data_IF_855483392164
#
_entry.id   IF_855483392164
#
_cell.length_a   1.000
_cell.length_b   1.000
_cell.length_c   1.000
_cell.angle_alpha   90.00
_cell.angle_beta   90.00
_cell.angle_gamma   90.00
#
_symmetry.space_group_name_H-M   'P 1'
#
loop_
_entity.id
_entity.type
_entity.pdbx_description
1 polymer ?
#
# COMPACT_ATOMS: atom_id res chain seq x y z
N UNK A 1 12.38 -8.58 27.28
CA UNK A 1 11.89 -7.69 26.51
C UNK A 1 13.20 -6.59 26.07
N UNK A 2 14.11 -6.36 26.93
CA UNK A 2 15.57 -5.71 26.90
C UNK A 2 16.44 -6.08 25.45
N UNK A 3 16.55 -7.89 26.04
CA UNK A 3 17.16 -8.24 25.32
C UNK A 3 16.60 -8.54 23.67
N UNK A 4 15.22 -8.88 23.30
CA UNK A 4 14.99 -8.48 22.01
C UNK A 4 14.83 -7.15 21.42
N UNK A 5 14.54 -6.44 22.00
CA UNK A 5 14.91 -5.05 21.73
C UNK A 5 16.10 -4.60 21.14
N UNK A 6 17.05 -5.08 21.87
CA UNK A 6 18.57 -4.92 21.06
C UNK A 6 18.78 -5.63 19.71
N UNK A 7 18.06 -6.97 19.97
CA UNK A 7 18.47 -7.90 18.56
C UNK A 7 17.31 -7.11 17.56
N UNK A 8 16.00 -6.68 17.60
CA UNK A 8 14.95 -6.17 16.75
C UNK A 8 15.60 -4.92 16.45
N UNK A 9 16.99 -4.19 16.98
CA UNK A 9 16.89 -2.57 16.80
C UNK A 9 18.57 -2.22 16.29
N UNK A 10 19.23 -3.16 17.07
CA UNK A 10 20.89 -3.28 17.23
C UNK A 10 21.42 -3.58 15.74
N UNK A 11 22.40 -2.83 15.54
CA UNK A 11 23.72 -3.37 14.73
C UNK A 11 22.95 -2.24 13.08
N UNK A 12 21.83 -1.95 13.43
CA UNK A 12 21.62 -0.97 11.87
C UNK A 12 22.07 0.12 11.81
N UNK A 13 22.41 0.82 10.59
CA UNK A 13 23.16 2.20 9.98
C UNK A 13 22.53 3.37 10.90
N UNK A 14 23.07 4.30 11.29
CA UNK A 14 22.34 5.53 11.92
C UNK A 14 21.49 6.04 10.71
N UNK A 15 21.37 6.22 9.41
CA UNK A 15 21.02 6.93 8.53
C UNK A 15 19.64 5.93 8.11
N UNK A 16 19.70 4.53 8.58
CA UNK A 16 18.40 3.80 8.51
C UNK A 16 17.23 4.34 9.53
N UNK A 17 18.19 5.24 10.75
CA UNK A 17 16.75 5.97 11.85
C UNK A 17 16.86 6.32 11.23
N UNK A 18 17.46 7.41 10.76
CA UNK A 18 16.91 9.05 10.23
C UNK A 18 15.60 8.58 9.26
N UNK A 19 15.67 7.55 8.38
CA UNK A 19 14.80 6.61 7.48
C UNK A 19 13.84 6.66 7.70
N UNK A 20 13.88 6.11 9.47
CA UNK A 20 12.80 5.01 9.83
C UNK A 20 11.88 6.25 10.30
N UNK A 21 12.63 7.42 11.34
CA UNK A 21 12.35 8.34 12.41
C UNK A 21 11.17 9.07 11.08
N UNK A 22 11.69 9.40 10.07
CA UNK A 22 11.27 10.19 8.98
C UNK A 22 9.67 9.60 8.21
N UNK A 23 10.06 8.32 7.91
CA UNK A 23 8.38 7.08 7.82
C UNK A 23 7.56 8.04 8.66
N UNK A 24 8.13 7.31 10.10
CA UNK A 24 6.85 7.26 11.27
C UNK A 24 5.99 8.77 11.49
N UNK A 25 6.96 9.94 11.35
CA UNK A 25 6.77 11.50 10.96
C UNK A 25 5.60 11.05 9.92
N UNK A 26 5.97 11.36 8.94
CA UNK A 26 4.81 11.69 7.52
C UNK A 26 3.93 10.68 7.72
N UNK A 27 4.24 8.94 8.20
CA UNK A 27 2.99 8.41 8.44
C UNK A 27 1.81 8.75 9.41
N UNK A 28 2.11 9.64 10.86
CA UNK A 28 1.42 9.87 11.53
C UNK A 28 0.73 11.48 10.70
N UNK A 29 0.91 11.99 9.86
CA UNK A 29 0.64 13.20 9.72
C UNK A 29 -0.32 12.84 8.09
N UNK A 30 -0.12 11.29 7.70
CA UNK A 30 -1.36 11.08 6.96
C UNK A 30 -2.49 11.39 6.77
N UNK A 31 -2.78 12.37 7.22
CA UNK A 31 -4.34 12.63 7.13
C UNK A 31 -4.96 13.36 6.01
N UNK A 32 -4.42 13.70 4.94
CA UNK A 32 -5.32 14.19 3.65
C UNK A 32 -6.09 13.41 2.53
N UNK A 33 -4.94 12.29 2.83
CA UNK A 33 -5.43 11.16 2.03
C UNK A 33 -6.71 10.14 2.78
N UNK A 34 -6.47 9.94 3.92
CA UNK A 34 -6.96 9.07 4.56
C UNK A 34 -8.87 9.27 4.85
N UNK A 35 -8.89 10.86 5.00
CA UNK A 35 -10.61 11.77 5.00
C UNK A 35 -10.62 12.61 3.88
N UNK A 36 -9.80 12.17 2.86
CA UNK A 36 -10.68 13.09 1.11
C UNK A 36 -11.60 12.83 1.18
N UNK A 37 -12.07 11.51 1.38
CA UNK A 37 -13.51 11.05 0.59
C UNK A 37 -14.56 12.08 1.57
N UNK A 38 -14.44 11.84 3.19
CA UNK A 38 -15.44 12.58 4.21
C UNK A 38 -15.31 14.24 3.54
N UNK A 39 -13.76 15.19 3.21
CA UNK A 39 -14.04 16.13 3.27
C UNK A 39 -15.03 17.12 2.03
N UNK A 40 -14.69 15.87 0.51
CA UNK A 40 -15.15 16.07 -0.28
C UNK A 40 -16.65 15.93 -0.54
N UNK A 41 -17.08 14.87 0.13
CA UNK A 41 -18.69 14.95 0.52
C UNK A 41 -19.00 15.79 1.58
N UNK A 42 -18.74 15.34 2.42
CA UNK A 42 -19.52 16.48 4.14
C UNK A 42 -18.76 17.73 3.74
N UNK A 43 -18.17 18.24 3.58
CA UNK A 43 -17.30 19.49 3.76
C UNK A 43 -17.49 20.00 2.07
N UNK A 44 -17.56 20.13 1.10
CA UNK A 44 -17.29 20.37 -0.49
C UNK A 44 -18.95 19.94 -0.90
N UNK A 45 -19.98 19.30 -0.38
CA UNK A 45 -21.13 18.59 -0.69
C UNK A 45 -21.10 18.22 -2.53
N UNK A 46 -19.66 17.40 -2.56
CA UNK A 46 -19.40 16.72 -3.99
C UNK A 46 -20.26 15.21 -3.73
N UNK A 47 -20.61 14.82 -5.08
CA UNK A 47 -21.61 13.60 -4.67
C UNK A 47 -20.35 12.49 -4.68
N UNK A 48 -20.42 11.31 -4.34
CA UNK A 48 -20.25 10.15 -4.15
C UNK A 48 -19.07 9.34 -5.46
N UNK A 49 -19.88 9.62 -6.64
CA UNK A 49 -19.14 9.46 -7.81
C UNK A 49 -17.85 10.41 -7.88
N UNK A 50 -18.33 11.45 -7.83
CA UNK A 50 -17.30 12.83 -7.87
C UNK A 50 -15.98 12.60 -6.77
N UNK A 51 -16.45 11.98 -5.41
CA UNK A 51 -15.59 11.77 -4.71
C UNK A 51 -14.48 10.84 -5.50
N UNK A 52 -15.03 10.14 -5.66
CA UNK A 52 -14.15 8.42 -5.61
C UNK A 52 -13.63 8.72 -7.03
N UNK A 53 -13.69 9.80 -8.30
CA UNK A 53 -13.09 10.31 -9.35
C UNK A 53 -12.04 10.94 -9.05
N UNK A 54 -12.16 11.84 -8.12
CA UNK A 54 -11.01 12.65 -7.60
C UNK A 54 -10.02 11.94 -6.70
N UNK A 55 -10.43 10.73 -5.82
CA UNK A 55 -9.48 9.62 -5.61
C UNK A 55 -8.76 9.12 -6.36
N UNK A 56 -9.68 8.86 -7.35
CA UNK A 56 -9.18 7.57 -8.83
C UNK A 56 -7.47 8.56 -9.24
N UNK A 57 -8.04 9.75 -9.39
CA UNK A 57 -6.74 10.73 -9.99
C UNK A 57 -5.51 10.99 -9.49
N UNK A 58 -5.62 10.82 -7.87
CA UNK A 58 -4.88 10.38 -6.61
C UNK A 58 -4.04 9.22 -7.37
N UNK A 59 -4.58 8.11 -7.20
CA UNK A 59 -3.54 6.71 -7.91
C UNK A 59 -3.57 6.55 -8.89
N UNK A 60 -4.19 7.57 -10.17
CA UNK A 60 -3.37 7.55 -11.64
C UNK A 60 -2.42 8.32 -11.80
N UNK A 61 -2.19 9.84 -10.29
CA UNK A 61 -1.00 10.15 -10.72
C UNK A 61 0.03 9.67 -9.48
N UNK A 62 -0.35 9.19 -8.80
CA UNK A 62 0.19 7.84 -8.28
C UNK A 62 0.83 6.81 -8.72
N UNK A 63 0.63 6.19 -9.72
CA UNK A 63 0.80 5.17 -10.85
C UNK A 63 1.91 5.84 -11.74
N UNK A 64 2.15 6.69 -11.86
CA UNK A 64 2.63 7.71 -13.19
C UNK A 64 4.11 8.05 -12.50
N UNK A 65 3.73 8.62 -10.59
CA UNK A 65 4.79 9.31 -9.84
C UNK A 65 5.69 7.92 -9.56
N UNK A 66 5.17 6.89 -9.17
CA UNK A 66 5.98 5.63 -8.61
C UNK A 66 6.74 5.45 -10.12
N UNK A 67 6.34 5.17 -11.30
CA UNK A 67 7.24 5.15 -12.79
C UNK A 67 8.25 6.28 -12.98
N UNK A 68 8.10 7.45 -12.90
CA UNK A 68 8.98 8.79 -12.87
C UNK A 68 9.53 8.71 -11.67
N UNK A 69 9.61 8.37 -10.60
CA UNK A 69 10.15 8.22 -9.18
C UNK A 69 11.38 7.39 -9.36
N UNK A 70 11.39 6.48 -9.81
CA UNK A 70 12.23 5.57 -10.21
C UNK A 70 13.31 5.75 -10.99
N UNK A 71 12.90 6.27 -11.90
CA UNK A 71 13.65 6.93 -13.43
C UNK A 71 14.78 8.19 -12.75
N UNK A 72 13.57 9.22 -11.93
CA UNK A 72 14.48 10.45 -11.20
C UNK A 72 15.39 9.65 -10.04
N UNK A 73 15.15 8.75 -9.10
CA UNK A 73 15.96 8.36 -8.83
C UNK A 73 17.31 7.81 -9.14
N UNK A 74 17.42 6.97 -10.51
CA UNK A 74 18.76 6.25 -10.67
C UNK A 74 19.07 7.59 -12.19
N UNK A 75 18.48 8.60 -12.22
CA UNK A 75 19.37 9.78 -13.37
C UNK A 75 19.80 10.60 -11.84
N UNK A 76 19.16 11.23 -11.52
CA UNK A 76 19.19 12.52 -10.51
C UNK A 76 19.82 12.09 -9.21
N UNK A 77 19.59 10.76 -8.48
CA UNK A 77 19.95 10.03 -7.23
C UNK A 77 19.26 9.79 -6.32
N UNK A 78 19.04 9.36 -5.09
CA UNK A 78 17.81 8.85 -4.48
C UNK A 78 17.44 10.25 -3.74
N UNK A 79 18.17 10.78 -3.06
CA UNK A 79 18.17 12.09 -2.07
C UNK A 79 17.34 13.16 -2.86
N UNK A 80 17.98 13.70 -4.00
CA UNK A 80 17.19 14.89 -4.59
C UNK A 80 15.96 14.29 -5.41
N UNK A 81 15.30 13.29 -5.83
CA UNK A 81 14.42 12.52 -5.90
C UNK A 81 13.10 12.89 -5.15
N UNK A 82 14.04 12.21 -3.76
CA UNK A 82 13.04 12.33 -2.35
C UNK A 82 12.54 13.91 -2.06
N UNK A 83 13.57 14.70 -2.05
CA UNK A 83 13.05 16.34 -1.97
C UNK A 83 12.67 17.15 -2.81
N UNK A 84 12.51 16.66 -4.11
CA UNK A 84 11.35 17.05 -4.46
C UNK A 84 10.55 16.66 -4.64
N UNK A 85 9.97 15.38 -4.55
CA UNK A 85 9.01 14.44 -4.43
C UNK A 85 8.16 15.17 -2.95
N UNK A 86 8.70 15.23 -2.00
CA UNK A 86 8.07 15.81 -0.81
C UNK A 86 8.04 17.41 -0.42
N UNK A 87 9.13 18.30 -0.80
CA UNK A 87 8.25 19.63 -1.27
C UNK A 87 7.36 19.57 -1.91
N UNK A 88 7.40 18.87 -3.25
CA UNK A 88 6.27 19.52 -4.27
C UNK A 88 4.66 18.48 -3.12
N UNK A 89 4.83 17.20 -2.91
CA UNK A 89 4.11 16.54 -2.17
C UNK A 89 3.40 17.67 -0.82
N UNK A 90 3.97 18.63 -0.23
CA UNK A 90 3.83 19.29 1.01
C UNK A 90 3.19 20.40 0.39
N UNK A 91 3.47 21.30 -0.70
CA UNK A 91 3.22 22.62 -1.53
C UNK A 91 1.91 22.01 -1.69
N UNK A 92 1.51 21.11 -2.47
CA UNK A 92 0.13 20.43 -3.07
C UNK A 92 -1.00 19.96 -2.24
N UNK A 93 -0.44 19.99 -0.95
CA UNK A 93 -1.30 19.43 0.24
C UNK A 93 -1.83 20.83 0.84
N UNK A 94 -0.70 21.64 1.14
CA UNK A 94 -1.47 23.24 1.10
C UNK A 94 -2.05 23.94 -0.13
N UNK A 95 -2.52 23.86 -1.08
CA UNK A 95 -3.03 23.90 -2.40
C UNK A 95 -4.35 23.20 -2.35
N UNK A 96 -4.35 22.07 -2.10
CA UNK A 96 -5.50 21.05 -1.91
C UNK A 96 -6.66 22.05 -0.63
N UNK A 97 -5.95 22.37 0.25
CA UNK A 97 -6.41 23.06 1.89
C UNK A 97 -7.39 24.21 1.16
N UNK A 98 -6.70 25.12 0.71
CA UNK A 98 -7.03 26.22 -0.41
C UNK A 98 -8.16 26.08 -1.46
N UNK A 99 -7.95 24.88 -2.03
CA UNK A 99 -9.08 24.89 -3.45
C UNK A 99 -10.34 24.56 -3.47
N UNK A 100 -10.78 25.80 -3.86
CA UNK A 100 -12.03 25.48 -4.02
C UNK A 100 -13.22 24.85 -5.13
N UNK A 101 -12.96 25.19 -5.95
CA UNK A 101 -13.88 24.72 -7.59
C UNK A 101 -13.29 22.57 -7.31
N UNK A 102 -14.21 22.03 -8.36
CA UNK A 102 -13.85 20.50 -8.52
C UNK A 102 -12.63 20.45 -9.51
N UNK A 103 -12.29 21.38 -10.38
CA UNK A 103 -11.37 21.07 -11.43
C UNK A 103 -9.89 21.33 -10.66
N UNK A 104 -9.70 22.38 -10.02
CA UNK A 104 -8.61 23.28 -9.20
C UNK A 104 -8.25 21.91 -7.91
N UNK A 105 -9.79 21.17 -7.30
CA UNK A 105 -9.26 19.83 -6.33
C UNK A 105 -8.69 18.39 -7.42
N UNK A 106 -9.46 18.43 -8.81
CA UNK A 106 -8.95 17.23 -9.03
C UNK A 106 -7.60 17.15 -9.66
N UNK A 107 -6.97 18.49 -9.98
CA UNK A 107 -5.27 18.76 -10.32
C UNK A 107 -4.88 18.67 -9.34
N UNK A 108 -5.06 19.16 -8.25
CA UNK A 108 -4.03 19.08 -7.02
C UNK A 108 -3.74 17.61 -6.65
N UNK A 109 -4.78 16.80 -6.57
CA UNK A 109 -5.18 15.93 -6.20
C UNK A 109 -4.64 14.90 -6.77
N UNK A 110 -4.60 14.70 -8.31
CA UNK A 110 -4.01 14.27 -8.92
C UNK A 110 -2.45 14.14 -9.28
N UNK A 111 -1.67 15.96 -8.98
CA UNK A 111 -0.77 16.27 -8.60
C UNK A 111 0.02 16.09 -7.80
N UNK A 112 -0.82 16.11 -6.58
CA UNK A 112 -0.63 15.06 -4.74
C UNK A 112 -0.01 13.63 -5.37
N UNK A 113 -0.62 12.93 -5.81
CA UNK A 113 -0.67 11.29 -6.26
C UNK A 113 0.41 11.49 -6.94
N UNK A 114 0.89 12.10 -7.70
CA UNK A 114 2.17 11.59 -8.45
C UNK A 114 3.27 12.45 -7.62
N UNK A 115 3.27 13.66 -6.99
CA UNK A 115 4.70 13.41 -6.33
C UNK A 115 4.71 12.67 -4.35
N UNK A 116 3.67 12.25 -4.63
CA UNK A 116 3.78 11.38 -3.11
C UNK A 116 4.27 10.54 -3.19
N UNK A 117 3.68 9.46 -4.05
CA UNK A 117 4.37 7.84 -4.81
C UNK A 117 5.69 8.06 -5.45
N UNK A 118 5.84 9.39 -6.07
CA UNK A 118 7.81 9.55 -6.38
C UNK A 118 8.42 9.01 -5.24
N UNK A 119 8.19 9.53 -4.08
CA UNK A 119 9.27 9.02 -3.21
C UNK A 119 9.29 7.58 -2.40
N UNK A 120 8.25 6.91 -2.93
CA UNK A 120 8.49 4.97 -2.68
C UNK A 120 9.80 4.41 -3.69
N UNK A 121 10.09 4.51 -4.91
CA UNK A 121 11.06 3.68 -5.53
C UNK A 121 12.48 4.28 -4.94
N UNK A 122 12.79 5.98 -4.84
CA UNK A 122 13.48 6.26 -4.15
C UNK A 122 13.90 6.15 -2.41
N UNK A 123 13.12 5.84 -2.17
CA UNK A 123 13.03 5.61 -0.30
C UNK A 123 13.29 3.80 -0.40
N UNK A 124 13.09 3.10 -1.43
CA UNK A 124 12.60 1.74 -1.25
C UNK A 124 14.81 1.61 -1.72
N UNK A 125 15.17 2.45 -2.85
CA UNK A 125 16.46 2.26 -3.71
C UNK A 125 17.76 2.50 -2.19
N UNK A 126 17.57 3.71 -1.37
CA UNK A 126 18.00 4.54 -0.15
C UNK A 126 18.46 3.68 0.96
N UNK A 127 16.98 2.60 1.09
CA UNK A 127 17.32 1.99 2.15
C UNK A 127 18.14 0.38 2.08
N UNK A 128 18.21 0.42 0.51
CA UNK A 128 19.07 -0.89 0.12
C UNK A 128 20.34 -0.64 -0.43
N UNK A 129 20.31 0.72 -0.41
CA UNK A 129 22.16 1.35 -0.31
C UNK A 129 22.42 1.02 0.58
N UNK A 130 21.68 1.83 1.84
CA UNK A 130 22.62 2.07 3.74
C UNK A 130 22.69 0.70 4.05
N UNK A 131 21.50 -0.21 3.56
CA UNK A 131 21.54 -1.29 4.68
C UNK A 131 21.92 -2.79 4.20
N UNK A 132 23.21 -3.01 5.04
CA UNK A 132 23.33 -4.69 4.77
C UNK A 132 22.56 -5.37 4.22
N UNK A 133 23.12 -6.27 3.50
CA UNK A 133 22.03 -7.00 2.67
C UNK A 133 21.45 -8.14 3.99
N UNK A 134 22.23 -8.84 5.00
CA UNK A 134 22.13 -9.72 5.87
C UNK A 134 20.52 -8.96 6.61
N UNK A 135 20.82 -7.72 6.83
CA UNK A 135 20.08 -6.86 7.64
C UNK A 135 18.64 -6.25 7.20
N UNK A 136 18.75 -6.63 5.66
CA UNK A 136 17.11 -5.72 4.76
C UNK A 136 15.88 -6.45 5.11
N UNK A 137 15.96 -7.76 5.14
CA UNK A 137 14.72 -8.27 5.39
C UNK A 137 14.17 -7.69 7.23
N UNK A 138 14.52 -7.42 8.26
CA UNK A 138 15.15 -6.58 9.18
C UNK A 138 14.38 -5.33 9.49
N UNK A 139 14.93 -4.42 8.62
CA UNK A 139 14.66 -2.96 8.26
C UNK A 139 13.48 -2.75 7.61
N UNK A 140 13.34 -3.64 6.53
CA UNK A 140 12.01 -3.46 5.71
C UNK A 140 10.51 -3.36 7.20
N UNK A 141 10.85 -4.64 7.62
CA UNK A 141 9.90 -5.14 8.55
C UNK A 141 10.15 -3.97 9.67
N UNK A 142 10.70 -3.16 9.83
CA UNK A 142 10.80 -1.70 10.88
C UNK A 142 10.42 -0.97 9.89
N UNK A 143 10.38 -0.81 9.13
CA UNK A 143 9.50 0.39 8.70
C UNK A 143 8.19 0.40 8.18
N UNK A 144 8.06 -1.38 7.91
CA UNK A 144 5.94 -1.79 7.74
C UNK A 144 5.84 -1.00 9.22
N UNK A 145 5.97 -1.98 10.26
CA UNK A 145 6.21 -1.34 11.30
C UNK A 145 5.55 -0.16 11.96
N UNK A 146 6.48 0.86 11.47
CA UNK A 146 6.39 2.69 11.34
C UNK A 146 5.31 2.72 10.41
N UNK A 147 5.23 2.37 9.54
CA UNK A 147 4.26 2.63 8.12
C UNK A 147 2.66 2.30 9.26
N UNK A 148 2.16 1.08 9.81
CA UNK A 148 1.19 0.87 10.80
C UNK A 148 0.72 1.39 11.78
N UNK A 149 1.91 2.04 12.40
CA UNK A 149 1.64 2.63 13.68
C UNK A 149 1.46 3.98 13.31
N UNK A 150 1.76 4.68 12.56
CA UNK A 150 1.50 6.01 11.77
C UNK A 150 0.67 6.04 11.69
N UNK A 151 -0.56 4.92 10.19
CA UNK A 151 -1.28 5.01 10.02
C UNK A 151 -2.59 5.14 11.37
N UNK A 152 -1.97 4.31 12.67
CA UNK A 152 -3.05 3.89 13.37
C UNK A 152 -2.89 5.75 14.14
N UNK A 153 -2.64 6.03 14.49
CA UNK A 153 -2.04 7.42 15.02
C UNK A 153 -2.54 8.56 13.96
N UNK A 154 -2.32 8.57 12.61
CA UNK A 154 -2.72 9.54 11.89
C UNK A 154 -4.37 9.20 11.93
N UNK A 155 -5.14 8.09 12.01
CA UNK A 155 -6.25 7.76 11.98
C UNK A 155 -7.02 8.68 13.01
N UNK A 156 -6.73 8.25 14.45
CA UNK A 156 -7.33 8.83 15.23
C UNK A 156 -7.26 10.54 15.22
N UNK A 157 -5.97 10.81 14.99
CA UNK A 157 -5.35 12.25 15.11
C UNK A 157 -5.98 13.10 14.13
N UNK A 158 -6.81 12.60 12.61
CA UNK A 158 -6.92 13.27 12.13
C UNK A 158 -8.63 13.47 11.88
N UNK A 159 -9.32 12.60 12.88
CA UNK A 159 -10.85 12.00 13.26
C UNK A 159 -11.09 13.39 13.92
N UNK A 160 -9.98 13.59 15.28
CA UNK A 160 -10.12 14.91 15.82
C UNK A 160 -10.01 15.75 15.35
N UNK A 161 -8.95 16.00 14.18
CA UNK A 161 -8.90 17.22 13.63
C UNK A 161 -9.64 17.51 12.54
N UNK A 162 -10.57 16.98 12.17
CA UNK A 162 -11.65 17.42 11.44
C UNK A 162 -12.69 17.59 12.16
N UNK A 163 -12.90 17.66 12.92
CA UNK A 163 -13.98 17.93 13.79
C UNK A 163 -14.04 19.49 14.10
N UNK A 164 -12.46 20.24 14.31
CA UNK A 164 -12.54 21.82 14.08
C UNK A 164 -12.06 22.61 12.97
N UNK A 165 -11.68 21.82 12.31
CA UNK A 165 -11.21 22.21 10.72
C UNK A 165 -10.37 21.24 9.60
N UNK A 166 -11.07 21.02 8.53
CA UNK A 166 -10.19 20.62 7.56
C UNK A 166 -9.18 20.88 7.27
N UNK A 167 -8.81 22.13 6.98
CA UNK A 167 -7.76 22.82 6.53
C UNK A 167 -6.52 22.47 7.99
N UNK A 168 -6.97 21.82 8.94
CA UNK A 168 -5.74 21.50 9.90
C UNK A 168 -4.98 19.87 9.09
N UNK A 169 -6.02 19.35 8.63
CA UNK A 169 -5.75 18.00 8.26
C UNK A 169 -4.45 18.25 6.71
N UNK A 170 -4.85 18.93 5.98
CA UNK A 170 -4.02 19.65 5.12
C UNK A 170 -2.36 20.15 5.58
N UNK A 171 -2.54 21.01 6.72
CA UNK A 171 -1.44 22.11 6.99
C UNK A 171 -0.60 21.10 8.01
N UNK A 172 -1.48 19.80 8.66
CA UNK A 172 -0.65 18.87 9.46
C UNK A 172 0.10 18.26 8.44
N UNK A 173 -0.52 17.62 7.53
CA UNK A 173 0.32 16.55 6.51
C UNK A 173 1.54 17.14 5.76
N UNK A 174 1.24 18.23 5.60
CA UNK A 174 2.44 19.47 4.70
C UNK A 174 3.25 19.41 5.70
N UNK A 175 3.02 19.73 6.77
CA UNK A 175 4.22 20.30 7.66
C UNK A 175 4.83 19.05 8.62
N UNK A 176 4.08 17.90 8.51
CA UNK A 176 4.85 16.14 8.90
C UNK A 176 5.79 16.25 7.78
N UNK A 177 5.33 16.45 6.27
CA UNK A 177 6.16 15.99 4.86
C UNK A 177 7.27 17.19 4.92
N UNK A 178 7.24 17.96 5.39
CA UNK A 178 8.13 19.35 5.65
C UNK A 178 9.30 19.12 6.32
N UNK A 179 8.99 18.04 7.64
CA UNK A 179 9.76 17.74 8.61
C UNK A 179 10.58 16.62 7.94
N UNK A 180 9.81 15.77 7.43
CA UNK A 180 10.77 14.57 6.64
C UNK A 180 11.50 14.97 5.32
N UNK A 181 11.31 15.92 4.73
CA UNK A 181 12.12 16.14 4.11
C UNK A 181 13.65 17.46 4.55
N UNK A 182 13.38 17.76 5.82
CA UNK A 182 14.08 18.45 6.49
C UNK A 182 15.25 17.39 7.08
N UNK A 183 14.79 16.14 7.38
CA UNK A 183 15.01 14.90 8.17
C UNK A 183 16.36 14.27 7.12
N UNK A 184 15.47 14.32 5.64
CA UNK A 184 16.08 14.21 4.57
C UNK A 184 17.39 14.51 3.74
N UNK A 185 16.91 16.47 4.08
CA UNK A 185 17.87 17.26 3.58
C UNK A 185 19.02 17.36 4.44
N UNK A 186 19.12 17.07 5.38
CA UNK A 186 20.27 17.34 6.63
C UNK A 186 21.22 16.20 6.79
N UNK A 187 20.15 14.70 7.34
CA UNK A 187 21.16 13.77 7.60
C UNK A 187 21.07 12.71 6.65
N UNK A 188 20.56 12.96 5.63
CA UNK A 188 20.72 11.79 4.43
C UNK A 188 21.77 12.04 3.47
N UNK A 189 22.65 11.20 3.26
CA UNK A 189 23.46 11.55 2.57
C UNK A 189 23.04 10.66 0.79
N UNK A 190 23.50 11.53 -0.37
CA UNK A 190 23.30 10.80 -1.40
C UNK A 190 23.72 9.33 -1.36
N UNK A 191 23.27 8.01 -1.78
CA UNK A 191 23.16 6.83 -2.18
C UNK A 191 23.48 6.13 -3.06
N UNK A 192 23.22 7.28 -4.47
CA UNK A 192 23.53 6.50 -5.88
C UNK A 192 24.72 5.61 -6.00
N UNK A 193 24.58 4.77 -6.73
CA UNK A 193 25.78 4.16 -7.11
C UNK A 193 26.35 4.59 -8.32
N UNK A 194 27.81 5.10 -8.48
CA UNK A 194 28.40 4.93 -9.38
C UNK A 194 27.96 3.86 -10.52
N UNK A 195 27.74 4.84 -11.74
CA UNK A 195 27.34 3.89 -12.87
C UNK A 195 28.28 3.12 -13.27
N UNK A 196 27.87 1.52 -13.12
CA UNK A 196 28.68 0.39 -13.62
C UNK A 196 28.29 0.66 -15.20
N UNK A 197 29.41 0.89 -15.94
CA UNK A 197 29.15 0.48 -17.45
C UNK A 197 29.22 -1.04 -17.58
N UNK A 198 27.85 -1.36 -18.08
CA UNK A 198 27.60 -2.55 -18.74
C UNK A 198 26.61 -3.96 -18.12
N UNK A 199 25.66 -3.49 -17.09
CA UNK A 199 24.62 -4.20 -16.93
C UNK A 199 23.24 -4.08 -18.10
N UNK A 200 23.85 -4.37 -19.40
CA UNK A 200 22.57 -4.82 -20.41
C UNK A 200 21.53 -5.29 -19.74
N UNK A 201 20.29 -3.84 -19.62
CA UNK A 201 18.81 -4.65 -19.49
C UNK A 201 18.44 -5.60 -20.17
N UNK A 202 18.37 -6.78 -19.47
CA UNK A 202 17.82 -8.74 -19.95
C UNK A 202 17.01 -8.07 -21.48
N UNK A 203 17.12 -8.70 -22.94
CA UNK A 203 16.09 -8.37 -23.31
C UNK A 203 14.35 -9.40 -23.12
N UNK A 204 13.64 -8.53 -23.21
CA UNK A 204 12.17 -8.96 -22.45
C UNK A 204 11.48 -7.88 -22.10
N UNK A 205 10.20 -7.45 -22.96
CA UNK A 205 9.28 -6.76 -21.77
C UNK A 205 8.38 -6.54 -21.07
N UNK A 206 7.26 -6.09 -20.20
CA UNK A 206 6.38 -6.78 -19.36
C UNK A 206 5.87 -7.73 -19.79
N UNK A 207 5.67 -7.75 -21.35
CA UNK A 207 4.59 -8.65 -21.60
C UNK A 207 5.18 -10.25 -21.63
N UNK A 208 6.44 -9.99 -21.39
CA UNK A 208 7.21 -11.72 -21.26
C UNK A 208 6.50 -12.42 -19.85
N UNK A 209 6.19 -11.45 -18.95
CA UNK A 209 5.18 -12.18 -17.18
C UNK A 209 4.53 -12.27 -17.31
N UNK A 210 3.59 -11.12 -18.58
CA UNK A 210 2.04 -11.17 -18.49
C UNK A 210 1.28 -12.53 -19.81
N UNK A 211 2.62 -13.02 -20.13
CA UNK A 211 2.39 -14.20 -20.94
C UNK A 211 2.32 -15.55 -19.92
N UNK A 212 2.75 -15.55 -18.98
CA UNK A 212 2.58 -16.61 -17.88
C UNK A 212 1.55 -16.18 -17.45
N UNK A 213 0.40 -17.71 -17.89
CA UNK A 213 -1.03 -17.32 -17.62
C UNK A 213 -1.46 -18.13 -16.34
N UNK A 214 0.12 -18.53 -15.18
CA UNK A 214 -0.67 -18.71 -13.98
C UNK A 214 -0.70 -17.40 -12.79
N UNK A 215 0.50 -16.78 -13.59
CA UNK A 215 1.12 -15.36 -12.95
C UNK A 215 -0.57 -14.45 -13.36
N UNK A 216 -0.69 -14.30 -14.57
CA UNK A 216 -1.55 -13.47 -15.21
C UNK A 216 -2.99 -13.73 -14.35
N UNK A 217 -3.02 -15.07 -14.08
CA UNK A 217 -4.67 -15.20 -13.13
C UNK A 217 -4.06 -15.00 -11.98
N UNK A 218 -2.87 -14.96 -11.05
CA UNK A 218 -2.30 -14.62 -9.83
C UNK A 218 -2.79 -13.22 -9.74
N UNK A 219 -2.47 -11.94 -10.61
CA UNK A 219 -2.31 -10.57 -10.56
C UNK A 219 -4.34 -10.23 -10.90
N UNK A 220 -4.49 -11.03 -11.74
CA UNK A 220 -6.06 -10.82 -11.34
C UNK A 220 -6.75 -11.17 -10.33
N UNK A 221 -6.66 -11.76 -9.55
CA UNK A 221 -6.97 -12.38 -8.17
C UNK A 221 -6.44 -11.16 -7.26
N UNK A 222 -5.16 -10.94 -7.77
CA UNK A 222 -4.86 -9.88 -6.44
C UNK A 222 -5.23 -8.15 -7.08
N UNK A 223 -5.64 -7.87 -8.29
CA UNK A 223 -6.23 -6.84 -8.30
C UNK A 223 -7.84 -6.70 -7.88
N UNK A 224 -8.27 -8.07 -8.09
CA UNK A 224 -9.58 -7.85 -7.38
C UNK A 224 -9.59 -7.54 -5.68
N UNK A 225 -8.87 -8.42 -4.80
CA UNK A 225 -8.93 -8.61 -4.05
C UNK A 225 -8.17 -6.52 -3.67
N UNK A 226 -7.62 -6.25 -4.00
CA UNK A 226 -7.16 -4.84 -4.35
C UNK A 226 -8.47 -3.71 -4.02
N UNK A 227 -9.04 -3.95 -5.39
CA UNK A 227 -10.51 -3.22 -5.41
C UNK A 227 -10.91 -3.36 -4.45
N UNK A 228 -11.52 -4.37 -3.83
CA UNK A 228 -12.24 -4.38 -2.28
C UNK A 228 -11.12 -3.70 -0.88
N UNK A 229 -10.31 -4.31 -0.63
CA UNK A 229 -9.56 -3.34 0.30
C UNK A 229 -9.61 -1.97 0.36
N UNK A 230 -9.27 -1.39 -0.80
CA UNK A 230 -9.45 0.08 -1.06
C UNK A 230 -10.59 0.90 -0.86
N UNK A 231 -11.51 -0.11 -0.39
CA UNK A 231 -13.12 1.11 -0.55
C UNK A 231 -12.76 1.43 1.34
N UNK A 232 -12.24 1.06 2.29
CA UNK A 232 -11.85 1.30 3.45
C UNK A 232 -11.28 2.40 3.18
N UNK A 233 -10.78 3.32 2.41
CA UNK A 233 -9.96 4.57 2.48
C UNK A 233 -11.33 5.48 1.90
N UNK A 234 -11.83 4.67 0.37
CA UNK A 234 -12.95 5.72 -0.37
C UNK A 234 -14.44 5.91 0.34
N UNK A 235 -14.82 4.43 0.24
CA UNK A 235 -16.54 4.67 0.15
C UNK A 235 -16.73 4.32 1.83
N UNK A 236 -15.94 3.44 2.69
CA UNK A 236 -16.66 2.98 3.76
C UNK A 236 -16.76 4.35 4.85
N UNK A 237 -15.94 5.36 4.63
CA UNK A 237 -16.12 6.73 5.22
C UNK A 237 -17.30 7.14 5.11
N UNK A 238 -17.52 7.44 3.83
CA UNK A 238 -18.74 7.67 3.08
C UNK A 238 -20.07 6.89 4.12
N UNK A 239 -20.00 5.50 3.67
CA UNK A 239 -21.02 5.07 4.18
C UNK A 239 -21.31 5.24 5.94
N UNK A 240 -20.18 5.19 7.25
CA UNK A 240 -20.65 5.56 8.18
C UNK A 240 -20.62 6.66 8.47
N UNK A 241 -20.14 8.25 7.42
CA UNK A 241 -20.86 9.18 7.39
C UNK A 241 -22.18 9.58 7.20
N UNK A 242 -23.06 8.86 6.38
CA UNK A 242 -24.64 8.56 6.00
C UNK A 242 -25.45 7.65 7.28
N UNK A 243 -24.96 6.64 7.81
CA UNK A 243 -25.28 5.94 9.19
C UNK A 243 -25.14 7.05 10.61
N UNK A 244 -25.08 8.48 10.14
CA UNK A 244 -24.95 9.60 11.20
C UNK A 244 -23.62 9.66 12.02
N UNK A 245 -22.22 8.49 11.43
CA UNK A 245 -21.46 8.73 12.67
C UNK A 245 -20.20 9.84 11.96
N UNK A 246 -19.50 10.48 12.94
CA UNK A 246 -18.71 11.38 12.95
C UNK A 246 -17.30 10.83 12.09
N UNK A 247 -16.88 11.67 11.21
CA UNK A 247 -15.36 12.09 10.97
C UNK A 247 -14.25 11.03 12.10
N UNK A 248 -14.94 11.82 13.40
CA UNK A 248 -13.86 10.81 14.86
C UNK A 248 -13.80 9.37 14.58
N UNK A 249 -15.51 9.27 14.59
CA UNK A 249 -15.98 8.01 14.88
C UNK A 249 -15.09 7.03 13.78
N UNK A 250 -15.21 7.37 12.77
CA UNK A 250 -14.35 6.42 10.98
C UNK A 250 -12.93 6.58 12.15
N UNK A 251 -11.92 7.48 12.40
CA UNK A 251 -10.77 7.51 12.76
C UNK A 251 -10.16 6.42 13.83
N UNK A 252 -11.20 6.20 14.40
CA UNK A 252 -11.36 5.29 15.62
C UNK A 252 -11.64 3.89 15.20
N UNK A 253 -12.46 3.74 14.27
CA UNK A 253 -12.76 2.62 13.84
C UNK A 253 -12.05 2.44 13.33
N UNK A 254 -10.97 2.74 12.07
CA UNK A 254 -10.16 2.14 11.30
C UNK A 254 -8.64 2.06 11.91
N UNK A 255 -8.49 3.29 13.10
CA UNK A 255 -7.16 3.00 13.68
C UNK A 255 -7.14 1.23 13.90
N UNK A 256 -8.00 0.40 14.90
CA UNK A 256 -8.35 -1.11 14.91
C UNK A 256 -7.26 -1.09 13.65
N UNK A 257 -7.06 -1.25 12.60
CA UNK A 257 -6.27 -2.18 11.80
C UNK A 257 -5.13 -2.12 12.42
N UNK A 258 -4.61 -0.84 12.07
CA UNK A 258 -3.07 -0.89 12.20
C UNK A 258 -2.35 -1.07 13.66
N UNK A 259 -3.52 -0.89 14.79
CA UNK A 259 -3.12 -1.67 16.06
C UNK A 259 -3.12 -3.11 15.98
N UNK A 260 -3.74 -3.61 15.31
CA UNK A 260 -4.10 -4.96 14.60
C UNK A 260 -2.92 -5.25 14.27
N UNK A 261 -2.38 -4.94 13.31
CA UNK A 261 -0.54 -4.91 12.40
C UNK A 261 0.30 -4.85 13.11
N UNK A 262 -0.28 -3.79 14.04
CA UNK A 262 0.97 -3.46 15.23
C UNK A 262 1.53 -4.42 16.02
N UNK A 263 0.29 -5.15 16.24
CA UNK A 263 0.33 -6.41 17.71
C UNK A 263 0.57 -7.69 17.26
N UNK A 264 0.21 -7.78 15.75
CA UNK A 264 -0.37 -9.00 15.49
C UNK A 264 0.66 -9.51 14.23
N UNK A 265 0.69 -8.89 13.44
CA UNK A 265 1.76 -8.99 12.12
C UNK A 265 2.71 -9.80 11.87
N UNK A 266 3.74 -10.00 13.65
CA UNK A 266 5.32 -10.19 13.40
C UNK A 266 5.00 -12.32 13.71
N UNK A 267 3.32 -12.31 14.38
CA UNK A 267 2.91 -13.68 14.30
C UNK A 267 2.82 -14.56 12.88
N UNK A 268 2.55 -13.49 12.33
CA UNK A 268 1.31 -14.18 11.02
C UNK A 268 2.46 -15.39 10.16
N UNK A 269 3.89 -14.82 9.73
CA UNK A 269 4.47 -15.78 9.13
C UNK A 269 4.95 -17.03 10.06
N UNK A 270 5.05 -17.58 11.26
CA UNK A 270 5.19 -18.54 11.56
C UNK A 270 3.53 -19.14 11.81
N UNK A 271 2.62 -18.83 11.63
CA UNK A 271 0.96 -18.80 11.31
C UNK A 271 0.99 -20.23 10.26
N UNK A 272 1.59 -19.25 9.50
CA UNK A 272 1.20 -19.94 7.81
C UNK A 272 2.47 -20.55 7.61
N UNK A 273 3.52 -20.54 8.41
CA UNK A 273 4.77 -21.54 7.86
C UNK A 273 4.34 -23.29 7.45
N UNK A 274 4.47 -23.89 6.64
CA UNK A 274 4.39 -25.34 5.76
C UNK A 274 3.07 -25.10 5.53
N UNK A 275 1.99 -24.10 5.56
CA UNK A 275 0.67 -24.44 4.96
C UNK A 275 0.62 -23.85 3.25
N UNK A 276 -0.67 -24.52 2.85
CA UNK A 276 -0.63 -24.64 1.13
C UNK A 276 -1.00 -22.70 0.81
N UNK A 277 -0.05 -22.38 0.24
CA UNK A 277 -0.36 -20.47 0.01
C UNK A 277 -1.72 -20.43 -0.86
N UNK A 278 -1.90 -21.77 -1.42
CA UNK A 278 -3.24 -20.97 -2.30
C UNK A 278 -4.49 -21.30 -1.10
N UNK A 279 -4.52 -22.05 -0.10
CA UNK A 279 -5.54 -22.41 0.97
C UNK A 279 -5.07 -20.85 1.93
N UNK A 280 -4.16 -20.52 1.96
CA UNK A 280 -4.24 -19.10 3.03
C UNK A 280 -4.64 -17.98 2.13
N UNK A 281 -4.80 -17.94 1.04
CA UNK A 281 -4.72 -16.91 0.12
C UNK A 281 -5.91 -16.74 0.35
N UNK A 282 -6.90 -18.18 -0.28
CA UNK A 282 -8.21 -18.64 0.01
C UNK A 282 -8.80 -17.57 1.24
N UNK A 283 -8.50 -18.24 2.72
CA UNK A 283 -8.91 -18.12 4.21
C UNK A 283 -9.11 -16.27 3.56
N UNK A 284 -7.16 -15.97 3.48
CA UNK A 284 -7.45 -14.40 3.35
C UNK A 284 -8.44 -13.58 2.79
N UNK A 285 -8.52 -13.90 1.45
CA UNK A 285 -10.03 -13.45 0.62
C UNK A 285 -11.27 -13.66 1.44
N UNK A 286 -11.63 -14.74 2.07
CA UNK A 286 -13.14 -14.84 2.51
C UNK A 286 -12.57 -14.34 4.01
N UNK A 287 -12.04 -13.72 4.99
CA UNK A 287 -12.18 -13.30 6.05
C UNK A 287 -12.42 -11.31 5.47
N UNK A 288 -11.45 -11.00 4.24
CA UNK A 288 -11.60 -9.60 4.03
C UNK A 288 -12.73 -9.85 3.55
N UNK A 289 -13.49 -10.28 2.36
CA UNK A 289 -15.05 -10.62 1.73
C UNK A 289 -15.94 -10.25 2.78
N UNK A 290 -16.09 -11.18 3.79
CA UNK A 290 -16.64 -11.71 5.03
C UNK A 290 -16.72 -10.10 5.80
N UNK A 291 -15.24 -9.54 6.20
CA UNK A 291 -15.30 -8.28 6.95
C UNK A 291 -16.17 -7.07 5.83
N UNK A 292 -15.96 -6.92 4.73
CA UNK A 292 -16.13 -5.99 3.97
C UNK A 292 -18.25 -6.11 3.88
N UNK A 293 -18.18 -7.82 3.49
CA UNK A 293 -19.83 -7.66 3.26
C UNK A 293 -20.71 -7.30 4.53
N UNK A 294 -19.77 -7.71 5.62
CA UNK A 294 -20.57 -7.29 6.95
C UNK A 294 -20.51 -5.54 7.44
N UNK A 295 -20.44 -4.71 6.44
CA UNK A 295 -20.99 -3.15 6.40
C UNK A 295 -21.83 -3.09 5.93
N UNK A 296 -22.28 -3.80 4.91
CA UNK A 296 -24.13 -3.99 5.02
C UNK A 296 -24.82 -3.41 6.04
N UNK A 297 -24.46 -4.20 7.19
CA UNK A 297 -25.24 -4.70 7.99
C UNK A 297 -24.92 -3.73 9.49
N UNK A 298 -23.99 -3.20 9.46
CA UNK A 298 -22.82 -2.29 9.85
C UNK A 298 -23.82 -0.92 11.14
N UNK A 299 -24.54 -0.97 11.86
CA UNK A 299 -25.23 0.26 12.31
C UNK A 299 -24.51 1.09 13.55
N UNK A 300 -23.60 0.55 14.44
CA UNK A 300 -23.27 0.60 15.38
C UNK A 300 -21.56 1.19 15.30
N UNK A 301 -20.93 2.18 15.73
CA UNK A 301 -19.28 2.43 15.43
C UNK A 301 -18.48 0.96 16.25
N UNK A 302 -19.36 -0.20 16.99
CA UNK A 302 -18.63 -1.65 17.56
C UNK A 302 -18.88 -2.29 16.18
N UNK A 303 -20.07 -2.22 15.70
CA UNK A 303 -20.25 -3.06 14.49
C UNK A 303 -18.94 -3.30 13.47
N UNK A 304 -18.87 -1.76 13.29
CA UNK A 304 -18.30 -1.29 11.73
C UNK A 304 -16.56 -1.77 12.68
N UNK A 305 -15.68 -1.74 13.84
CA UNK A 305 -14.89 -2.24 14.41
C UNK A 305 -14.87 -3.53 14.43
N UNK A 306 -15.81 -4.55 14.94
CA UNK A 306 -15.78 -5.91 14.35
C UNK A 306 -15.61 -5.86 13.12
N UNK A 307 -16.47 -5.49 11.73
CA UNK A 307 -16.40 -5.67 10.23
C UNK A 307 -14.99 -5.37 9.90
N UNK A 308 -13.94 -4.17 10.78
CA UNK A 308 -12.27 -3.75 10.56
C UNK A 308 -11.40 -5.28 10.95
N UNK A 309 -12.40 -5.64 12.08
CA UNK A 309 -11.18 -7.32 12.58
C UNK A 309 -10.92 -7.86 11.97
N UNK A 310 -12.45 -8.26 11.30
CA UNK A 310 -12.52 -9.65 10.27
C UNK A 310 -11.69 -9.06 8.71
N UNK A 311 -11.84 -8.17 8.67
CA UNK A 311 -11.06 -8.07 6.96
C UNK A 311 -9.44 -7.83 7.10
N UNK A 312 -8.91 -7.28 8.28
CA UNK A 312 -7.27 -6.82 8.96
C UNK A 312 -7.42 -8.30 8.93
N UNK A 313 -7.58 -9.34 9.76
CA UNK A 313 -7.07 -10.65 9.73
C UNK A 313 -6.56 -11.13 8.09
N UNK A 314 -7.95 -10.95 7.45
CA UNK A 314 -7.53 -11.20 5.78
C UNK A 314 -6.50 -10.51 5.36
N UNK A 315 -6.07 -9.32 5.85
CA UNK A 315 -4.78 -8.52 4.99
C UNK A 315 -3.65 -9.07 5.57
N UNK A 316 -3.95 -9.50 7.13
CA UNK A 316 -2.49 -9.93 7.80
C UNK A 316 -2.28 -10.75 7.07
N UNK A 317 -2.98 -12.20 6.91
CA UNK A 317 -2.45 -13.36 5.76
C UNK A 317 -1.96 -13.53 4.91
N UNK A 318 -2.99 -12.16 3.75
CA UNK A 318 -2.53 -11.94 2.56
C UNK A 318 -1.47 -11.42 2.24
N UNK A 319 -0.87 -10.27 3.17
CA UNK A 319 0.57 -9.45 2.99
C UNK A 319 1.91 -10.34 2.58
N UNK A 320 2.28 -11.31 3.58
CA UNK A 320 3.67 -12.23 3.33
C UNK A 320 3.11 -13.32 2.43
N UNK A 321 1.75 -14.25 2.43
CA UNK A 321 1.40 -14.78 0.78
C UNK A 321 1.50 -14.52 0.11
N UNK A 322 1.20 -13.42 -0.42
CA UNK A 322 1.68 -12.20 -1.56
C UNK A 322 2.58 -11.98 -2.26
N UNK A 323 3.89 -11.62 -1.10
CA UNK A 323 4.52 -11.64 -1.37
C UNK A 323 5.59 -12.91 -1.75
N UNK A 324 5.28 -14.19 -1.14
CA UNK A 324 6.43 -15.34 -1.30
C UNK A 324 5.43 -15.68 -2.86
N UNK A 325 4.16 -15.68 -2.75
CA UNK A 325 3.61 -16.19 -4.06
C UNK A 325 4.60 -15.24 -5.46
N UNK A 326 4.52 -13.88 -5.44
CA UNK A 326 5.38 -13.78 -6.58
C UNK A 326 6.26 -14.02 -6.43
N UNK A 327 7.05 -13.92 -5.82
CA UNK A 327 8.88 -14.78 -5.53
C UNK A 327 8.53 -15.91 -5.93
N UNK A 328 8.25 -17.15 -5.52
CA UNK A 328 8.01 -18.58 -5.93
C UNK A 328 7.68 -18.05 -7.41
N UNK A 329 6.53 -17.99 -7.91
CA UNK A 329 6.27 -17.54 -9.58
C UNK A 329 7.43 -16.63 -10.57
N UNK A 330 8.36 -16.37 -10.02
CA UNK A 330 8.89 -14.93 -10.42
C UNK A 330 10.60 -16.04 -10.92
N UNK A 331 11.04 -15.98 -12.42
CA UNK A 331 12.43 -16.76 -12.57
C UNK A 331 13.46 -15.68 -12.39
N UNK A 332 14.42 -16.23 -11.39
CA UNK A 332 15.61 -15.17 -11.07
C UNK A 332 15.92 -13.71 -12.28
N UNK A 333 15.99 -14.56 -13.28
CA UNK A 333 16.85 -13.23 -14.59
C UNK A 333 15.05 -11.82 -14.25
N UNK A 334 13.84 -12.41 -14.30
CA UNK A 334 12.90 -11.57 -14.62
C UNK A 334 11.84 -11.17 -13.05
N UNK A 335 12.69 -11.01 -11.99
CA UNK A 335 11.93 -10.93 -10.75
C UNK A 335 11.47 -9.09 -10.81
N UNK A 336 12.08 -8.87 -11.31
CA UNK A 336 11.66 -6.83 -11.10
C UNK A 336 10.62 -6.81 -12.01
N UNK A 337 10.41 -7.74 -13.17
CA UNK A 337 9.34 -7.60 -13.93
C UNK A 337 8.11 -8.34 -13.23
N UNK A 338 8.32 -8.95 -12.84
CA UNK A 338 6.71 -9.42 -11.91
C UNK A 338 6.49 -8.88 -10.47
N UNK A 339 7.16 -8.89 -10.02
CA UNK A 339 7.36 -7.28 -8.89
C UNK A 339 6.97 -5.97 -9.83
N UNK A 340 6.93 -5.84 -10.62
CA UNK A 340 6.64 -4.70 -11.29
C UNK A 340 5.43 -4.71 -12.09
N UNK A 341 4.84 -6.25 -12.45
CA UNK A 341 3.29 -6.22 -12.87
C UNK A 341 2.63 -6.64 -11.62
N UNK A 342 3.00 -6.87 -10.47
CA UNK A 342 2.75 -6.84 -9.30
C UNK A 342 2.07 -5.02 -8.80
N UNK A 343 3.00 -4.58 -8.35
CA UNK A 343 2.70 -2.92 -8.21
C UNK A 343 2.08 -2.30 -9.42
N UNK A 344 1.88 -2.57 -10.76
CA UNK A 344 1.11 -2.24 -11.18
C UNK A 344 -0.43 -2.45 -11.13
N UNK A 345 -1.09 -3.88 -11.23
CA UNK A 345 -2.14 -4.15 -10.22
C UNK A 345 -2.61 -3.23 -8.77
N UNK A 346 -1.85 -3.20 -7.71
CA UNK A 346 -2.10 -1.97 -7.06
C UNK A 346 -2.36 -0.60 -6.95
N UNK A 347 -1.06 -0.18 -8.19
CA UNK A 347 -1.54 1.14 -8.86
C UNK A 347 -2.53 1.59 -9.25
N UNK A 348 -3.09 0.18 -10.32
CA UNK A 348 -4.53 0.12 -11.38
C UNK A 348 -5.61 0.12 -10.13
N UNK A 349 -5.49 -0.52 -9.14
CA UNK A 349 -6.42 -1.19 -7.96
C UNK A 349 -6.64 0.69 -7.34
N UNK A 350 -5.68 1.05 -7.20
CA UNK A 350 -5.53 2.85 -6.05
C UNK A 350 -6.21 3.55 -7.10
N UNK A 351 -6.10 3.53 -8.60
CA UNK A 351 -6.95 4.64 -9.20
C UNK A 351 -8.39 4.23 -9.54
N UNK A 352 -8.86 2.55 -9.22
CA UNK A 352 -10.37 2.20 -9.98
C UNK A 352 -11.03 2.12 -8.58
N UNK A 353 -10.73 1.57 -7.57
CA UNK A 353 -11.49 1.03 -6.84
C UNK A 353 -12.11 2.36 -5.49
N UNK A 354 -11.60 3.51 -5.60
CA UNK A 354 -12.70 4.40 -5.29
C UNK A 354 -14.08 4.84 -6.31
N UNK A 355 -13.32 4.88 -7.99
CA UNK A 355 -14.35 5.63 -9.01
C UNK A 355 -15.66 4.11 -9.19
N UNK A 356 -15.10 3.13 -8.90
CA UNK A 356 -16.24 1.96 -9.35
C UNK A 356 -17.20 2.34 -7.86
N UNK A 357 -16.41 1.99 -6.94
CA UNK A 357 -17.09 1.91 -5.01
C UNK A 357 -18.00 3.56 -5.06
N UNK A 358 -17.70 4.21 -5.63
CA UNK A 358 -18.28 5.75 -5.24
C UNK A 358 -19.49 5.74 -6.26
N UNK A 359 -19.34 4.77 -7.45
CA UNK A 359 -20.16 4.77 -8.40
C UNK A 359 -21.18 4.21 -8.06
N UNK A 360 -21.12 2.54 -7.37
CA UNK A 360 -21.93 1.53 -7.06
C UNK A 360 -22.64 2.02 -5.97
N UNK A 361 -21.77 2.74 -4.67
CA UNK A 361 -22.70 3.37 -3.75
C UNK A 361 -23.56 4.31 -4.52
N UNK A 362 -23.47 5.30 -5.18
CA UNK A 362 -23.90 6.34 -5.28
C UNK A 362 -25.49 5.78 -6.32
N UNK A 363 -25.55 4.71 -7.41
CA UNK A 363 -26.29 4.06 -8.56
C UNK A 363 -27.22 2.82 -7.28
N UNK A 364 -26.29 2.35 -6.65
CA UNK A 364 -27.11 0.93 -6.14
C UNK A 364 -27.04 0.67 -4.81
N UNK A 365 -26.14 1.78 -3.93
CA UNK A 365 -26.56 1.63 -2.69
C UNK A 365 -25.47 0.97 -1.86
N UNK A 366 -25.11 0.61 -0.64
CA UNK A 366 -24.40 0.54 0.22
C UNK A 366 -24.88 -1.19 0.69
N UNK A 367 -25.80 -1.65 0.38
CA UNK A 367 -26.01 -3.04 0.36
C UNK A 367 -25.22 -3.75 -0.76
N UNK A 368 -25.56 -3.33 -2.22
CA UNK A 368 -25.11 -3.84 -3.18
C UNK A 368 -23.40 -3.58 -3.43
N UNK A 369 -22.78 -2.57 -2.81
CA UNK A 369 -21.48 -2.37 -2.59
C UNK A 369 -20.74 -3.14 -1.94
N UNK A 370 -21.64 -3.42 -0.52
CA UNK A 370 -20.79 -4.26 0.11
C UNK A 370 -20.73 -5.87 -0.33
N UNK A 371 -22.50 -6.08 -0.49
CA UNK A 371 -22.89 -7.67 -0.91
C UNK A 371 -21.55 -7.80 -1.90
N UNK A 372 -21.14 -7.40 -2.96
CA UNK A 372 -20.65 -7.47 -4.27
C UNK A 372 -18.96 -7.27 -4.01
N UNK A 373 -18.51 -6.49 -2.99
CA UNK A 373 -17.26 -7.19 -2.00
C UNK A 373 -17.12 -7.99 -1.61
N UNK A 374 -17.83 -9.00 -1.27
CA UNK A 374 -18.20 -10.25 -0.35
C UNK A 374 -18.17 -11.32 -1.56
N UNK A 375 -19.33 -10.38 -2.16
CA UNK A 375 -19.03 -11.93 -3.78
C UNK A 375 -17.83 -12.34 -4.73
N UNK A 376 -16.95 -10.38 -4.86
CA UNK A 376 -15.50 -10.87 -5.68
C UNK A 376 -15.07 -11.81 -4.29
N UNK A 377 -14.54 -11.41 -3.11
CA UNK A 377 -13.72 -12.18 -2.45
C UNK A 377 -13.96 -13.78 -2.64
N UNK A 378 -15.31 -14.32 -2.34
CA UNK A 378 -15.72 -15.54 -2.94
C UNK A 378 -14.89 -16.11 -4.03
N UNK A 379 -15.54 -15.39 -4.96
CA UNK A 379 -14.33 -15.84 -6.30
C UNK A 379 -13.28 -15.54 -6.20
N UNK A 380 -12.38 -14.92 -5.57
CA UNK A 380 -11.37 -14.67 -5.58
C UNK A 380 -10.72 -15.98 -4.84
N UNK A 381 -11.63 -16.15 -3.53
CA UNK A 381 -11.00 -17.54 -2.58
C UNK A 381 -11.01 -19.25 -3.76
N UNK A 382 -11.70 -18.67 -4.01
CA UNK A 382 -12.71 -20.11 -5.48
C UNK A 382 -11.39 -20.26 -6.33
N UNK A 383 -11.11 -18.95 -6.68
CA UNK A 383 -9.51 -18.77 -8.05
C UNK A 383 -8.14 -18.70 -7.36
N UNK A 384 -7.85 -18.86 -6.07
CA UNK A 384 -7.15 -19.43 -5.30
C UNK A 384 -6.96 -20.92 -5.24
N UNK A 385 -7.90 -21.28 -4.68
CA UNK A 385 -7.65 -22.66 -4.82
C UNK A 385 -7.92 -23.67 -5.63
N UNK A 386 -8.34 -23.44 -7.22
CA UNK A 386 -8.51 -23.85 -8.70
C UNK A 386 -7.14 -23.78 -9.27
N UNK A 387 -6.77 -22.25 -9.15
CA UNK A 387 -5.10 -22.32 -9.74
C UNK A 387 -4.04 -22.85 -8.90
N UNK A 388 -4.48 -22.91 -7.80
CA UNK A 388 -3.90 -23.20 -6.66
C UNK A 388 -2.43 -24.18 -7.30
N UNK A 389 -3.02 -25.57 -7.70
CA UNK A 389 -2.46 -26.51 -7.99
C UNK A 389 -1.46 -26.34 -9.23
N UNK A 390 -1.54 -25.70 -10.31
CA UNK A 390 -1.19 -25.34 -11.23
C UNK A 390 -0.30 -24.27 -10.99
N UNK A 391 -0.09 -23.17 -10.13
CA UNK A 391 0.75 -22.64 -9.61
C UNK A 391 1.79 -23.23 -8.79
N UNK A 392 1.71 -24.28 -7.54
CA UNK A 392 2.46 -25.06 -6.76
C UNK A 392 3.53 -25.47 -7.61
N UNK A 393 2.81 -26.47 -8.85
CA UNK A 393 3.73 -27.42 -9.91
C UNK A 393 4.70 -26.22 -10.93
N UNK A 394 4.62 -24.82 -11.26
CA UNK A 394 5.45 -23.84 -11.89
C UNK A 394 5.97 -23.37 -10.69
N UNK A 395 5.77 -23.61 -9.72
CA UNK A 395 6.65 -23.11 -8.38
C UNK A 395 8.03 -24.00 -8.80
N UNK A 396 7.23 -25.53 -8.06
CA UNK A 396 8.41 -26.65 -8.09
C UNK A 396 9.58 -26.33 -9.64
N UNK A 397 8.80 -26.49 -10.63
CA UNK A 397 9.50 -26.80 -11.20
C UNK A 397 10.60 -25.62 -12.00
N UNK A 398 10.44 -24.41 -11.54
CA UNK A 398 11.64 -23.13 -11.51
C UNK A 398 12.46 -23.22 -10.49
N UNK A 399 12.11 -24.15 -8.75
CA UNK A 399 12.87 -23.92 -8.20
C UNK A 399 13.52 -25.75 -8.38
N UNK A 400 13.30 -26.54 -9.22
CA UNK A 400 14.48 -27.32 -10.15
C UNK A 400 15.29 -27.09 -10.72
N UNK A 401 15.05 -26.35 -11.94
CA UNK A 401 15.89 -25.27 -12.36
C UNK A 401 16.49 -24.54 -12.08
N UNK A 402 16.60 -23.94 -11.18
CA UNK A 402 17.48 -23.21 -9.96
C UNK A 402 18.16 -24.11 -9.66
N UNK A 403 18.08 -25.37 -8.81
CA UNK A 403 19.00 -26.25 -8.10
C UNK A 403 20.35 -26.83 -9.40
N UNK A 404 19.06 -27.22 -10.32
CA UNK A 404 20.00 -27.91 -11.69
C UNK A 404 21.48 -26.75 -12.36
N UNK A 405 21.11 -25.84 -12.41
CA UNK A 405 21.89 -24.03 -12.80
C UNK A 405 22.93 -24.38 -11.72
N UNK A 406 22.59 -24.00 -10.27
CA UNK A 406 23.53 -23.95 -9.07
C UNK A 406 24.31 -25.14 -9.42
N UNK A 407 24.21 -26.13 -9.41
CA UNK A 407 24.79 -27.60 -9.65
C UNK A 407 25.75 -27.64 -10.75
N UNK A 408 24.97 -26.83 -11.84
CA UNK A 408 25.91 -27.03 -12.99
C UNK A 408 27.60 -26.42 -12.88
N UNK A 409 26.93 -24.63 -12.09
CA UNK A 409 27.61 -23.47 -11.85
C UNK A 409 28.62 -24.10 -11.12
N UNK A 410 28.32 -24.65 -9.97
CA UNK A 410 29.54 -25.26 -9.00
C UNK A 410 30.53 -26.35 -9.88
N UNK A 411 29.83 -26.86 -10.65
CA UNK A 411 30.83 -28.47 -11.22
C UNK A 411 31.45 -27.94 -11.95
N UNK A 412 31.02 -26.54 -12.47
CA UNK A 412 32.10 -26.13 -13.46
C UNK A 412 33.57 -25.10 -12.68
N UNK A 413 33.10 -24.68 -11.11
CA UNK A 413 33.94 -23.45 -10.52
C UNK A 413 35.74 -24.79 -9.80
#
# INVERSE_FOLDING_TARGET
VRGWLRQAAGGLPRQFWFLWTGTLINRVGSFAVLFLSIYLTAERGFSQSQAGLILGFYGVGGAIGTLGGGVLADRWGRRPTMLIAQFGAAALMLALGFAQTYPQIAVATFLLGLFSEAVRPAFSAMMIDIVPERDRVRAFSLNYWAINLGFALAAVIAGFAAKVDYLLLFAGDAATTLITATITAIFLAETRPARSPGRKAEPGGLGTALRDGNYAVYLLLTFIVVLVVLQHLSTLPISMLADGHTAATYGTVIAVNGVLIVSGQLFVPKLIEGRDSAKVLAVAALLMGSGFGLVALAETPIMYALTVIIWTLGEMLQSPSNAATVAALAPPSLRGRYQGLNSLAWSAGTALAPILGGLVLQKAGGAVLWGGCFVLCVVVAAGHLTAGPARARRAMRLRIAQEEESARAEAIA
#
